data_IF_307519138958
#
_entry.id   IF_307519138958
#
_cell.length_a   1.000
_cell.length_b   1.000
_cell.length_c   1.000
_cell.angle_alpha   90.00
_cell.angle_beta   90.00
_cell.angle_gamma   90.00
#
_symmetry.space_group_name_H-M   'P 1'
#
loop_
_entity.id
_entity.type
_entity.pdbx_description
1 polymer ?
#
# COMPACT_ATOMS: atom_id res chain seq x y z
N UNK A 1 -4.12 13.66 14.05
CA UNK A 1 -3.13 12.66 13.35
C UNK A 1 -2.07 13.61 12.79
N UNK A 2 -1.98 14.54 11.72
CA UNK A 2 -0.97 15.41 11.55
C UNK A 2 -0.76 16.23 12.59
N UNK A 3 -1.75 17.01 13.49
CA UNK A 3 -1.59 18.30 14.46
C UNK A 3 -0.65 17.34 15.88
N UNK A 4 -0.88 16.01 15.76
CA UNK A 4 -0.17 14.90 16.93
C UNK A 4 1.21 14.96 16.55
N UNK A 5 1.63 14.56 15.22
CA UNK A 5 2.93 14.05 14.46
C UNK A 5 3.68 15.69 14.77
N UNK A 6 3.04 16.64 14.29
CA UNK A 6 3.91 18.09 14.06
C UNK A 6 3.89 18.27 15.55
N UNK A 7 2.99 18.24 17.34
CA UNK A 7 3.22 18.75 17.78
C UNK A 7 4.21 17.56 18.68
N UNK A 8 4.62 16.22 18.13
CA UNK A 8 5.53 15.09 18.80
C UNK A 8 7.25 15.97 18.25
N UNK A 9 7.43 16.59 16.66
CA UNK A 9 8.73 16.77 16.19
C UNK A 9 8.98 17.95 17.19
N UNK A 10 8.18 19.16 17.23
CA UNK A 10 8.85 19.70 18.08
C UNK A 10 9.08 19.69 19.19
N UNK A 11 8.58 18.94 19.67
CA UNK A 11 9.29 18.23 21.30
C UNK A 11 10.37 17.51 21.46
N UNK A 12 11.01 17.38 20.23
CA UNK A 12 11.93 16.45 19.79
C UNK A 12 13.11 17.27 19.33
N UNK A 13 12.70 18.48 18.89
CA UNK A 13 13.63 19.84 18.35
C UNK A 13 14.60 19.02 17.28
N UNK A 14 14.77 18.13 16.53
CA UNK A 14 15.67 17.60 15.26
C UNK A 14 16.30 19.20 14.61
N UNK A 15 17.40 18.53 14.16
CA UNK A 15 18.25 19.66 13.60
C UNK A 15 17.67 19.41 11.58
N UNK A 16 16.54 19.19 11.58
CA UNK A 16 16.21 18.82 9.94
C UNK A 16 14.78 19.24 9.87
N UNK A 17 14.21 19.86 8.90
CA UNK A 17 12.83 20.07 8.61
C UNK A 17 12.28 19.11 8.30
N UNK A 18 10.37 18.78 8.89
CA UNK A 18 10.20 18.37 8.33
C UNK A 18 8.72 18.60 8.16
N UNK A 19 8.03 18.25 6.96
CA UNK A 19 6.72 18.38 6.26
C UNK A 19 5.79 17.40 6.33
N UNK A 20 4.54 17.77 7.48
CA UNK A 20 3.68 16.59 7.27
C UNK A 20 2.40 16.64 6.82
N UNK A 21 1.74 15.78 5.52
CA UNK A 21 1.00 16.02 4.73
C UNK A 21 0.21 14.74 4.77
N UNK A 22 -1.02 15.22 4.05
CA UNK A 22 -2.00 14.08 3.68
C UNK A 22 -2.13 13.86 2.32
N UNK A 23 -2.11 12.77 1.71
CA UNK A 23 -1.53 12.11 0.12
C UNK A 23 -3.10 13.13 -0.51
N UNK A 24 -3.67 14.09 -0.55
CA UNK A 24 -4.69 14.39 -0.92
C UNK A 24 -4.41 15.87 -1.37
N UNK A 25 -3.50 16.00 -0.27
CA UNK A 25 -2.86 17.36 -0.39
C UNK A 25 -1.18 17.25 -1.14
N UNK A 26 -0.72 16.13 -1.84
CA UNK A 26 -0.09 15.75 -2.43
C UNK A 26 0.74 16.98 -3.33
N UNK A 27 -0.49 17.63 -4.18
CA UNK A 27 -0.94 18.18 -5.22
C UNK A 27 0.36 19.93 -5.15
N UNK A 28 -0.04 20.09 -3.58
CA UNK A 28 0.20 21.59 -2.48
C UNK A 28 2.14 21.52 -2.87
N UNK A 29 2.23 19.86 -2.03
CA UNK A 29 4.15 19.88 -2.06
C UNK A 29 4.94 20.71 -3.22
N UNK A 30 5.60 21.60 -2.40
CA UNK A 30 6.97 21.92 -3.22
C UNK A 30 8.00 21.63 -2.48
N UNK A 31 9.14 21.74 -3.25
CA UNK A 31 10.65 21.80 -2.81
C UNK A 31 11.51 20.80 -3.42
N UNK A 32 12.51 20.41 -2.43
CA UNK A 32 13.05 19.45 -2.85
C UNK A 32 13.17 18.63 -1.29
N UNK A 33 13.19 16.97 -1.53
CA UNK A 33 13.04 16.18 -0.49
C UNK A 33 14.50 14.89 -0.06
N UNK A 34 15.07 15.19 0.84
CA UNK A 34 16.04 14.38 0.83
C UNK A 34 15.28 12.85 1.16
N UNK A 35 14.24 12.38 2.03
CA UNK A 35 13.79 11.44 2.63
C UNK A 35 11.98 11.86 2.30
N UNK A 36 11.67 10.58 2.16
CA UNK A 36 9.67 10.49 1.76
C UNK A 36 10.06 9.35 3.13
N UNK A 37 9.01 9.66 3.91
CA UNK A 37 8.28 8.54 4.26
C UNK A 37 6.40 8.59 3.97
N UNK A 38 6.10 7.56 3.13
CA UNK A 38 4.85 7.25 2.98
C UNK A 38 4.14 6.36 4.16
N UNK A 39 3.75 6.84 4.68
CA UNK A 39 2.20 6.01 5.92
C UNK A 39 1.00 5.38 5.15
N UNK A 40 0.94 4.30 5.56
CA UNK A 40 -0.35 3.94 4.84
C UNK A 40 0.00 2.77 3.80
N UNK A 41 1.17 3.01 3.11
CA UNK A 41 1.48 2.73 1.68
C UNK A 41 0.09 1.41 1.08
N UNK A 42 0.11 0.52 1.40
CA UNK A 42 -0.85 -0.62 1.10
C UNK A 42 -2.18 0.54 0.12
N UNK A 43 -2.47 1.81 0.92
CA UNK A 43 -3.64 2.54 0.19
C UNK A 43 -3.03 2.85 -1.15
N UNK A 44 -2.45 2.97 -1.76
CA UNK A 44 -1.09 2.52 -3.27
C UNK A 44 -1.68 1.25 -3.71
N UNK A 45 -2.21 0.54 -3.47
CA UNK A 45 -1.65 -0.96 -4.43
C UNK A 45 -2.98 -1.15 -5.15
N UNK A 46 -3.62 -0.22 -5.41
CA UNK A 46 -4.98 -0.17 -6.49
C UNK A 46 -4.54 -1.38 -7.63
N UNK A 47 -5.29 -2.09 -8.33
CA UNK A 47 -5.31 -3.22 -8.91
C UNK A 47 -6.22 -2.84 -10.51
N UNK A 48 -6.06 -3.27 -11.53
CA UNK A 48 -5.08 -3.50 -12.20
C UNK A 48 -3.90 -1.70 -12.16
N UNK A 49 -4.65 -0.45 -12.72
CA UNK A 49 -3.94 0.65 -12.92
C UNK A 49 -3.53 1.21 -11.69
N UNK A 50 -2.63 2.00 -11.49
CA UNK A 50 -2.30 2.84 -10.51
C UNK A 50 -3.21 3.43 -9.87
N UNK A 51 -3.78 3.63 -8.94
CA UNK A 51 -4.70 5.07 -8.16
C UNK A 51 -3.83 6.55 -8.21
N UNK A 52 -4.59 7.11 -8.71
CA UNK A 52 -4.25 8.94 -8.81
C UNK A 52 -3.31 9.16 -7.57
N UNK A 53 -3.27 8.71 -5.80
CA UNK A 53 -2.31 8.44 -5.43
C UNK A 53 -1.11 7.70 -5.46
N UNK A 54 -0.86 6.71 -6.31
CA UNK A 54 0.12 6.48 -6.55
C UNK A 54 1.11 7.06 -7.49
N UNK A 55 -0.20 7.25 -8.36
CA UNK A 55 1.00 8.55 -9.67
C UNK A 55 1.35 9.76 -9.26
N UNK A 56 0.53 10.72 -7.98
CA UNK A 56 1.27 11.81 -7.73
C UNK A 56 2.13 11.72 -6.84
N UNK A 57 2.40 10.55 -6.31
CA UNK A 57 3.81 9.82 -5.27
C UNK A 57 5.00 9.93 -6.32
N UNK A 58 4.67 9.04 -7.18
CA UNK A 58 6.12 8.97 -7.98
C UNK A 58 6.04 9.84 -8.72
N UNK A 59 5.33 10.99 -9.16
CA UNK A 59 5.96 12.26 -10.00
C UNK A 59 6.52 12.92 -8.82
N UNK A 60 6.23 12.83 -7.65
CA UNK A 60 7.29 14.06 -6.61
C UNK A 60 8.49 13.11 -6.41
N UNK A 61 8.53 11.85 -6.36
CA UNK A 61 9.66 10.85 -6.06
C UNK A 61 10.59 11.15 -7.46
N UNK A 62 9.82 10.92 -8.54
CA UNK A 62 10.62 11.12 -9.89
C UNK A 62 10.96 12.69 -9.99
N UNK A 63 10.91 13.61 -9.79
CA UNK A 63 11.32 15.32 -9.46
C UNK A 63 12.67 15.18 -8.79
N UNK A 64 12.48 14.50 -7.57
CA UNK A 64 13.25 14.55 -5.95
C UNK A 64 14.21 13.67 -6.37
N UNK A 65 13.79 12.91 -6.84
CA UNK A 65 14.84 11.23 -5.98
C UNK A 65 15.23 10.87 -4.69
N UNK A 66 14.38 11.16 -4.06
CA UNK A 66 14.70 11.35 -2.62
C UNK A 66 14.68 10.00 -2.26
N UNK A 67 15.29 9.72 -0.79
CA UNK A 67 15.59 8.52 -0.14
C UNK A 67 14.15 8.37 -0.02
N UNK A 68 13.22 6.79 -0.10
CA UNK A 68 11.73 6.64 0.41
C UNK A 68 11.58 5.60 1.29
N UNK A 69 11.07 5.45 2.58
CA UNK A 69 9.94 4.69 3.65
C UNK A 69 8.77 4.20 2.80
N UNK A 70 8.62 3.11 2.87
CA UNK A 70 7.18 2.54 2.92
C UNK A 70 6.63 2.00 4.30
N UNK A 71 5.84 2.77 4.98
CA UNK A 71 5.33 1.80 6.11
C UNK A 71 3.88 1.24 5.93
N UNK A 72 3.61 0.71 6.37
CA UNK A 72 2.11 -0.36 6.92
C UNK A 72 2.02 -1.57 7.21
N UNK A 73 0.81 -1.38 8.41
CA UNK A 73 0.30 -2.36 9.09
C UNK A 73 0.18 -3.76 8.57
N UNK A 74 -0.19 -3.30 7.11
CA UNK A 74 -0.58 -4.53 6.04
C UNK A 74 -0.69 -4.23 4.86
N UNK A 75 0.57 -4.49 4.13
CA UNK A 75 1.08 -4.18 3.29
C UNK A 75 0.61 -4.96 2.12
N UNK A 76 -0.28 -6.20 2.25
CA UNK A 76 -0.72 -7.10 0.90
C UNK A 76 -2.20 -6.88 1.36
N UNK A 77 -3.29 -6.00 2.35
CA UNK A 77 -4.53 -6.75 2.54
C UNK A 77 -5.45 -7.84 1.54
N UNK A 78 -5.50 -7.41 0.64
CA UNK A 78 -6.21 -8.84 -0.46
C UNK A 78 -5.42 -9.19 -0.88
N UNK A 79 -4.35 -9.09 -1.53
CA UNK A 79 -3.59 -9.66 -2.19
C UNK A 79 -1.98 -9.33 -2.94
N UNK A 80 -1.38 -10.04 -2.57
CA UNK A 80 0.63 -9.87 -2.45
C UNK A 80 0.77 -8.88 -4.11
N UNK A 81 -0.18 -9.16 -5.15
CA UNK A 81 -0.41 -8.32 -6.15
C UNK A 81 -0.56 -6.90 -6.18
N UNK A 82 -0.68 -6.42 -4.75
CA UNK A 82 -0.90 -4.91 -4.35
C UNK A 82 0.34 -4.64 -4.14
N UNK A 83 1.87 -5.04 -4.23
CA UNK A 83 2.81 -4.95 -3.97
C UNK A 83 3.58 -3.80 -4.86
N UNK A 84 2.98 -4.76 -6.29
CA UNK A 84 3.76 -3.54 -7.26
C UNK A 84 3.86 -2.10 -7.43
N UNK A 85 1.74 -1.70 -7.38
CA UNK A 85 1.89 -0.59 -7.12
C UNK A 85 2.73 0.63 -6.33
N UNK A 86 2.40 -0.46 -5.11
CA UNK A 86 2.65 0.21 -3.86
C UNK A 86 4.07 0.88 -4.34
N UNK A 87 5.11 -0.12 -4.86
CA UNK A 87 6.88 0.32 -4.80
C UNK A 87 6.96 0.94 -6.51
N UNK A 88 5.96 0.89 -6.98
CA UNK A 88 6.15 2.08 -7.88
C UNK A 88 6.62 2.85 -8.40
N UNK A 89 6.65 3.72 -7.34
CA UNK A 89 7.37 5.08 -7.59
C UNK A 89 9.11 4.89 -7.05
N UNK A 90 9.14 3.71 -6.55
CA UNK A 90 10.71 3.74 -6.66
C UNK A 90 11.05 3.16 -7.47
N UNK A 91 12.39 3.82 -8.15
CA UNK A 91 13.44 3.62 -9.10
C UNK A 91 13.84 2.48 -9.24
N UNK A 92 14.26 2.30 -8.08
CA UNK A 92 15.36 0.80 -7.97
C UNK A 92 14.14 -0.48 -7.26
N UNK A 93 13.15 -0.56 -7.18
CA UNK A 93 12.21 -1.31 -6.99
C UNK A 93 12.34 -2.74 -7.48
N UNK A 94 12.09 -4.15 -6.82
CA UNK A 94 12.37 -4.80 -7.13
C UNK A 94 11.32 -5.81 -8.88
N UNK A 95 10.42 -4.80 -9.16
CA UNK A 95 9.79 -5.13 -10.44
C UNK A 95 9.67 -3.90 -11.33
N UNK A 96 10.85 -3.05 -11.27
CA UNK A 96 11.44 -2.10 -12.32
C UNK A 96 11.63 -2.31 -13.36
N UNK A 97 11.94 -3.44 -13.75
CA UNK A 97 12.14 -4.03 -14.59
C UNK A 97 11.15 -4.85 -15.63
N UNK A 98 9.84 -4.67 -15.26
CA UNK A 98 8.69 -5.04 -15.87
C UNK A 98 8.10 -3.76 -16.41
N UNK A 99 7.68 -3.84 -17.69
CA UNK A 99 7.18 -1.93 -18.41
C UNK A 99 6.11 -1.92 -17.88
N UNK A 100 4.95 -2.77 -17.19
CA UNK A 100 3.69 -2.29 -16.76
C UNK A 100 3.12 -3.47 -15.70
N UNK A 101 2.37 -3.01 -15.17
CA UNK A 101 1.35 -4.09 -14.45
C UNK A 101 1.46 -5.57 -15.27
N UNK A 102 0.93 -5.63 -16.28
CA UNK A 102 0.77 -6.51 -17.00
C UNK A 102 1.38 -7.52 -17.25
N UNK A 103 2.86 -6.96 -17.48
CA UNK A 103 4.10 -8.07 -17.81
C UNK A 103 4.28 -8.33 -16.56
N UNK A 104 4.21 -7.83 -15.59
CA UNK A 104 3.95 -8.09 -13.93
C UNK A 104 3.58 -9.32 -13.92
N UNK A 105 2.10 -8.94 -14.16
CA UNK A 105 0.92 -10.31 -13.43
C UNK A 105 0.93 -11.47 -14.55
N UNK A 106 1.92 -11.21 -15.58
CA UNK A 106 2.33 -12.70 -16.42
C UNK A 106 3.16 -13.47 -15.46
N UNK A 107 4.15 -13.03 -14.81
CA UNK A 107 4.98 -13.49 -14.15
C UNK A 107 4.42 -14.27 -13.32
N UNK A 108 3.58 -12.86 -12.51
CA UNK A 108 3.83 -13.53 -10.53
C UNK A 108 2.29 -13.51 -10.20
N UNK A 109 1.31 -13.32 -10.99
CA UNK A 109 0.15 -13.54 -10.78
C UNK A 109 -0.57 -14.73 -11.40
N UNK A 110 -1.36 -15.13 -10.74
CA UNK A 110 -2.37 -16.01 -11.56
C UNK A 110 -3.67 -15.45 -11.87
N UNK A 111 -3.92 -15.11 -13.36
CA UNK A 111 -5.13 -14.37 -13.62
C UNK A 111 -6.40 -15.09 -14.06
N UNK A 112 -7.22 -14.63 -13.58
CA UNK A 112 -8.24 -15.54 -13.53
C UNK A 112 -9.77 -14.17 -14.18
N UNK A 113 -10.55 -15.03 -15.12
CA UNK A 113 -11.96 -14.39 -15.52
C UNK A 113 -12.96 -14.37 -13.89
N UNK A 114 -13.48 -13.18 -13.88
CA UNK A 114 -15.10 -13.15 -13.17
C UNK A 114 -15.98 -12.84 -14.22
N UNK A 115 -17.66 -13.24 -14.47
CA UNK A 115 -18.54 -12.66 -15.11
C UNK A 115 -18.99 -11.73 -14.18
N UNK A 116 -18.98 -10.84 -15.20
CA UNK A 116 -19.79 -9.82 -14.50
C UNK A 116 -21.07 -9.16 -15.42
N UNK A 117 -22.79 -9.84 -14.97
CA UNK A 117 -23.18 -10.22 -15.50
C UNK A 117 -22.88 -10.67 -17.45
N UNK A 118 -22.86 -9.98 -18.40
CA UNK A 118 -22.72 -10.42 -19.96
C UNK A 118 -21.07 -10.11 -20.11
N UNK A 119 -20.46 -9.83 -19.34
CA UNK A 119 -19.23 -9.34 -19.63
C UNK A 119 -17.73 -9.91 -18.52
N UNK A 120 -16.87 -10.64 -19.11
CA UNK A 120 -15.83 -11.17 -18.55
C UNK A 120 -14.62 -10.49 -17.88
N UNK A 121 -14.00 -10.21 -16.91
CA UNK A 121 -13.30 -9.17 -16.36
C UNK A 121 -12.17 -10.26 -15.38
N UNK A 122 -10.72 -9.77 -15.98
CA UNK A 122 -9.94 -9.95 -15.70
C UNK A 122 -9.50 -9.57 -14.10
N UNK A 123 -9.53 -10.75 -13.08
CA UNK A 123 -9.05 -10.38 -11.98
C UNK A 123 -7.52 -11.19 -11.70
N UNK A 124 -7.04 -10.12 -10.74
CA UNK A 124 -5.64 -9.62 -10.58
C UNK A 124 -5.02 -10.45 -8.96
N UNK A 125 -5.95 -10.56 -7.98
CA UNK A 125 -5.91 -10.72 -6.68
C UNK A 125 -5.36 -11.62 -6.34
N UNK A 126 -5.02 -12.85 -7.18
CA UNK A 126 -4.00 -14.23 -6.93
C UNK A 126 -2.66 -13.87 -7.38
N UNK A 127 -2.13 -12.89 -6.26
CA UNK A 127 -0.48 -12.66 -6.55
C UNK A 127 0.15 -14.11 -5.96
N UNK A 128 1.44 -14.61 -6.71
CA UNK A 128 2.08 -15.45 -6.27
C UNK A 128 3.14 -15.31 -4.93
N UNK A 129 3.84 -16.25 -4.27
CA UNK A 129 4.78 -15.89 -3.03
C UNK A 129 5.61 -15.10 -3.75
N UNK A 130 6.35 -15.98 -5.19
CA UNK A 130 7.53 -15.01 -5.43
C UNK A 130 7.23 -13.42 -5.65
N UNK A 131 5.92 -12.89 -5.77
CA UNK A 131 6.58 -11.59 -5.18
C UNK A 131 7.20 -10.82 -3.71
N UNK A 132 6.81 -11.83 -2.63
CA UNK A 132 7.24 -11.39 -1.11
C UNK A 132 8.55 -12.16 -1.48
N UNK A 133 9.06 -13.20 -2.30
CA UNK A 133 10.23 -13.25 -2.07
C UNK A 133 11.16 -12.26 -2.42
N UNK A 134 10.94 -11.89 -3.52
CA UNK A 134 11.51 -10.42 -4.29
C UNK A 134 11.32 -9.41 -3.85
N UNK A 135 10.43 -9.39 -2.59
CA UNK A 135 10.38 -7.93 -1.98
C UNK A 135 11.74 -8.24 -0.67
N UNK A 136 11.74 -9.78 0.05
CA UNK A 136 12.41 -9.56 1.15
C UNK A 136 13.68 -8.88 1.27
N UNK A 137 14.52 -8.42 0.41
CA UNK A 137 15.82 -7.80 1.06
C UNK A 137 15.09 -6.24 0.93
N UNK A 138 14.15 -5.92 0.84
CA UNK A 138 13.96 -4.73 0.59
C UNK A 138 13.00 -4.20 1.94
N UNK A 139 12.41 -5.33 2.42
CA UNK A 139 11.34 -5.35 3.63
C UNK A 139 11.72 -5.67 4.85
N UNK A 140 11.77 -5.04 6.12
CA UNK A 140 11.67 -5.24 7.45
C UNK A 140 10.34 -5.50 8.02
N UNK A 141 10.31 -6.20 8.51
CA UNK A 141 9.01 -6.69 9.18
C UNK A 141 8.99 -7.26 10.62
N UNK A 142 8.17 -6.98 10.98
CA UNK A 142 8.05 -7.06 12.97
C UNK A 142 6.61 -7.22 13.27
N UNK A 143 6.25 -8.73 13.67
CA UNK A 143 5.08 -9.05 14.82
C UNK A 143 5.25 -8.27 15.95
N UNK A 144 3.89 -7.96 16.43
CA UNK A 144 3.39 -7.20 17.72
C UNK A 144 4.26 -7.86 18.64
N UNK A 145 4.40 -9.34 18.27
CA UNK A 145 5.38 -10.08 19.67
C UNK A 145 6.88 -9.71 19.68
N UNK A 146 7.46 -9.98 18.51
CA UNK A 146 8.32 -9.40 18.57
C UNK A 146 9.41 -8.30 18.29
N UNK A 147 8.21 -7.09 18.47
CA UNK A 147 8.48 -5.58 18.88
C UNK A 147 8.25 -5.31 20.10
N UNK A 148 8.25 -6.74 21.22
CA UNK A 148 7.73 -6.84 22.88
C UNK A 148 6.45 -6.33 22.85
N UNK A 149 5.56 -6.24 22.20
CA UNK A 149 3.78 -5.81 22.63
C UNK A 149 3.49 -6.83 23.59
N UNK A 150 2.85 -7.27 25.00
CA UNK A 150 2.29 -8.41 25.29
C UNK A 150 1.00 -8.23 25.44
N UNK A 151 0.55 -7.20 24.83
CA UNK A 151 -1.19 -7.56 24.92
C UNK A 151 -1.62 -8.38 24.23
N UNK A 152 -2.65 -9.31 24.84
CA UNK A 152 -2.96 -10.34 23.97
C UNK A 152 -4.55 -9.88 23.38
N UNK A 153 -4.50 -9.63 21.99
CA UNK A 153 -5.96 -9.19 21.43
C UNK A 153 -6.90 -10.79 21.47
N UNK A 154 -8.38 -10.73 22.32
CA UNK A 154 -9.49 -12.11 22.12
C UNK A 154 -10.14 -11.24 20.95
N UNK A 155 -10.64 -11.74 19.78
CA UNK A 155 -11.06 -11.95 18.68
C UNK A 155 -12.68 -12.27 19.41
N UNK A 156 -13.58 -12.09 19.33
CA UNK A 156 -14.78 -12.68 19.66
C UNK A 156 -15.84 -11.46 18.43
N UNK A 157 -16.05 -12.75 17.42
CA UNK A 157 -16.90 -13.33 16.16
C UNK A 157 -18.47 -13.15 16.52
N UNK A 158 -18.73 -12.36 16.35
CA UNK A 158 -20.61 -12.35 16.69
C UNK A 158 -21.06 -12.80 15.34
N UNK A 159 -21.51 -13.82 15.30
CA UNK A 159 -22.64 -14.25 14.32
C UNK A 159 -23.74 -13.36 14.50
N UNK A 160 -24.50 -12.90 13.74
CA UNK A 160 -26.03 -12.35 13.57
C UNK A 160 -26.47 -12.68 12.49
N UNK A 161 -27.64 -13.24 12.90
CA UNK A 161 -29.00 -13.37 11.47
C UNK A 161 -29.51 -12.30 11.54
N UNK A 162 -29.13 -12.21 9.86
CA UNK A 162 -29.89 -11.02 9.43
C UNK A 162 -31.46 -11.37 8.77
N UNK A 163 -32.43 -10.79 9.08
CA UNK A 163 -33.87 -11.41 8.67
C UNK A 163 -34.36 -11.90 7.45
N UNK A 164 -34.92 -12.39 6.74
CA UNK A 164 -34.82 -13.43 5.51
C UNK A 164 -35.21 -12.29 4.28
N UNK A 165 -35.69 -11.11 4.36
CA UNK A 165 -36.08 -9.58 3.91
C UNK A 165 -34.84 -9.20 3.53
N UNK A 166 -33.72 -9.16 4.14
CA UNK A 166 -32.30 -8.49 3.74
C UNK A 166 -31.20 -9.70 3.08
N UNK A 167 -31.78 -10.48 3.25
CA UNK A 167 -31.20 -11.75 2.26
C UNK A 167 -31.21 -11.78 0.60
N UNK A 168 -32.48 -11.39 0.38
CA UNK A 168 -33.15 -11.35 -0.65
C UNK A 168 -32.69 -9.87 -1.57
N UNK A 169 -32.37 -8.98 -0.80
CA UNK A 169 -31.85 -8.01 -0.93
C UNK A 169 -30.32 -7.80 -1.39
N UNK A 170 -29.51 -8.82 -1.37
CA UNK A 170 -28.35 -9.32 -1.23
C UNK A 170 -28.35 -9.64 -2.40
N UNK A 171 -28.95 -10.67 -2.80
CA UNK A 171 -28.50 -11.82 -3.85
C UNK A 171 -29.01 -11.03 -5.21
#
# INVERSE_FOLDING_TARGET
>A
AISSIEADYKKLNPNYEIIVINYESLHKVQGRFDLIVLDEAHSMGALPKPSKRAKQVKELITLNQPYVILMSGTPTPESFSQMYHQVYACPKNPFSSFKNFYAFARVHVNVYQKKLGVHSVNVYLDGKQSIIDEMKPYMISYTQKEAGFKAQTNEHVLKVRLKDRTYEIID
#
